data_IF_570239143255
#
_entry.id   IF_570239143255
#
_cell.length_a   1.000
_cell.length_b   1.000
_cell.length_c   1.000
_cell.angle_alpha   90.00
_cell.angle_beta   90.00
_cell.angle_gamma   90.00
#
_symmetry.space_group_name_H-M   'P 1'
#
loop_
_entity.id
_entity.type
_entity.pdbx_description
1 polymer ?
#
# COMPACT_ATOMS: atom_id res chain seq x y z
N UNK A 1 -33.74 -8.98 51.93
CA UNK A 1 -32.94 -8.35 50.92
C UNK A 1 -33.59 -7.38 50.19
N UNK A 2 -34.01 -6.36 50.14
CA UNK A 2 -34.99 -5.48 49.47
C UNK A 2 -34.41 -5.98 47.81
N UNK A 3 -35.33 -6.32 46.94
CA UNK A 3 -35.10 -6.40 45.85
C UNK A 3 -35.09 -5.23 45.08
N UNK A 4 -33.85 -4.75 44.83
CA UNK A 4 -33.47 -3.12 43.89
C UNK A 4 -34.60 -3.48 42.41
N UNK A 5 -35.98 -2.65 42.70
CA UNK A 5 -36.44 -2.27 41.46
C UNK A 5 -35.90 -1.60 40.99
N UNK A 6 -35.73 -2.01 39.36
CA UNK A 6 -34.93 -0.87 38.44
C UNK A 6 -33.39 -0.80 38.70
N UNK A 7 -32.81 -2.02 37.97
CA UNK A 7 -31.69 -2.31 38.31
C UNK A 7 -31.22 -1.80 36.36
N UNK A 8 -30.70 -1.01 36.97
CA UNK A 8 -29.95 -0.07 36.28
C UNK A 8 -28.76 -0.87 35.22
N UNK A 9 -28.40 -2.30 35.54
CA UNK A 9 -27.62 -3.15 35.12
C UNK A 9 -28.45 -3.43 33.65
N UNK A 10 -29.61 -3.88 33.92
CA UNK A 10 -30.23 -4.45 32.93
C UNK A 10 -30.79 -3.26 31.79
N UNK A 11 -31.01 -2.23 32.41
CA UNK A 11 -30.71 -0.97 31.13
C UNK A 11 -29.55 -0.96 30.03
N UNK A 12 -28.82 -0.89 31.00
CA UNK A 12 -27.29 -0.74 30.63
C UNK A 12 -26.93 -2.04 29.68
N UNK A 13 -27.33 -3.45 30.00
CA UNK A 13 -27.43 -4.76 29.07
C UNK A 13 -28.03 -4.63 27.85
N UNK A 14 -28.82 -3.88 27.83
CA UNK A 14 -30.25 -3.73 26.88
C UNK A 14 -29.44 -2.24 25.53
N UNK A 15 -28.51 -1.71 26.05
CA UNK A 15 -28.34 -0.86 25.21
C UNK A 15 -27.82 -1.08 24.06
N UNK A 16 -28.04 -0.84 23.21
CA UNK A 16 -27.44 -0.91 21.37
C UNK A 16 -26.97 0.28 20.85
N UNK A 17 -25.88 0.30 20.22
CA UNK A 17 -25.51 1.27 19.58
C UNK A 17 -26.10 1.79 18.48
N UNK A 18 -26.59 3.05 18.70
CA UNK A 18 -27.63 3.96 17.85
C UNK A 18 -27.31 4.17 16.22
N UNK A 19 -25.91 3.90 15.55
CA UNK A 19 -25.65 4.11 14.47
C UNK A 19 -25.49 3.06 13.84
N UNK A 20 -24.90 3.13 12.53
CA UNK A 20 -24.96 1.44 11.87
C UNK A 20 -23.35 0.66 12.23
N UNK A 21 -23.72 0.17 12.59
CA UNK A 21 -22.76 -1.43 12.99
C UNK A 21 -21.82 -1.67 11.90
N UNK A 22 -22.09 -1.15 10.66
CA UNK A 22 -21.23 -1.57 9.31
C UNK A 22 -19.90 -0.44 9.67
N UNK A 23 -19.49 0.60 10.35
CA UNK A 23 -18.30 1.22 10.20
C UNK A 23 -17.45 0.80 10.65
N UNK A 24 -16.21 -0.30 9.80
CA UNK A 24 -15.41 -0.81 10.51
C UNK A 24 -14.69 0.21 11.70
N UNK A 25 -13.20 -0.57 12.14
CA UNK A 25 -12.99 0.16 13.94
C UNK A 25 -11.51 0.54 12.94
N UNK A 26 -11.67 -0.53 11.88
CA UNK A 26 -10.01 -0.36 10.86
C UNK A 26 -10.15 -0.28 9.71
N UNK A 27 -9.20 0.48 8.88
CA UNK A 27 -9.63 0.20 7.74
C UNK A 27 -8.12 0.45 6.97
N UNK A 28 -8.11 0.25 5.66
CA UNK A 28 -6.81 0.29 4.74
C UNK A 28 -6.80 1.45 3.89
N UNK A 29 -5.97 2.14 3.36
CA UNK A 29 -6.32 2.99 2.70
C UNK A 29 -6.79 2.78 1.44
N UNK A 30 -5.98 1.39 0.78
CA UNK A 30 -6.49 0.78 -0.03
C UNK A 30 -8.04 0.03 -0.39
N UNK A 31 -8.82 -0.06 0.45
CA UNK A 31 -9.65 -0.73 1.24
C UNK A 31 -11.12 1.10 1.35
N UNK A 32 -10.14 1.74 1.67
CA UNK A 32 -10.86 3.12 1.76
C UNK A 32 -11.31 4.12 0.27
N UNK A 33 -10.25 3.92 -0.50
CA UNK A 33 -10.24 4.42 -1.97
C UNK A 33 -11.45 3.32 -2.76
N UNK A 34 -11.08 2.47 -2.57
CA UNK A 34 -12.08 1.62 -2.59
C UNK A 34 -13.76 1.85 -2.47
N UNK A 35 -13.95 2.10 -1.13
CA UNK A 35 -15.21 2.87 -0.90
C UNK A 35 -15.45 3.56 -1.92
N UNK A 36 -14.83 4.31 -2.14
CA UNK A 36 -14.97 6.66 -2.10
C UNK A 36 -15.50 5.63 -3.48
N UNK A 37 -14.57 5.27 -4.58
CA UNK A 37 -14.75 4.91 -6.16
C UNK A 37 -15.92 4.07 -6.33
N UNK A 38 -16.50 3.24 -5.23
CA UNK A 38 -17.58 2.57 -5.42
C UNK A 38 -19.24 3.25 -5.36
N UNK A 39 -18.85 4.30 -4.29
CA UNK A 39 -20.04 5.17 -4.02
C UNK A 39 -19.63 6.08 -4.75
N UNK A 40 -19.13 7.08 -5.59
CA UNK A 40 -18.67 7.66 -6.73
C UNK A 40 -19.55 6.41 -8.40
N UNK A 41 -19.73 5.79 -8.29
CA UNK A 41 -20.05 4.56 -9.49
C UNK A 41 -19.57 4.60 -10.47
N UNK A 42 -18.08 5.04 -10.24
CA UNK A 42 -16.54 4.30 -11.03
C UNK A 42 -16.38 3.11 -11.02
N UNK A 43 -17.14 2.72 -12.38
CA UNK A 43 -16.30 0.98 -12.50
C UNK A 43 -14.17 1.23 -12.45
N UNK A 44 -14.30 0.40 -10.87
CA UNK A 44 -12.78 -0.05 -10.57
C UNK A 44 -13.18 -0.82 -10.96
N UNK A 45 -11.54 -0.94 -12.01
CA UNK A 45 -10.82 -2.43 -11.91
C UNK A 45 -10.51 -3.00 -10.83
N UNK A 46 -10.90 -4.25 -10.86
CA UNK A 46 -10.61 -4.81 -9.62
C UNK A 46 -9.20 -4.84 -9.30
N UNK A 47 -8.59 -4.40 -8.46
CA UNK A 47 -6.94 -4.49 -7.81
C UNK A 47 -7.02 -5.64 -6.91
N UNK A 48 -6.18 -6.33 -7.51
CA UNK A 48 -5.85 -7.76 -7.62
C UNK A 48 -5.67 -7.91 -6.09
N UNK A 49 -6.25 -6.92 -5.21
CA UNK A 49 -5.89 -7.63 -3.84
C UNK A 49 -7.70 -7.77 -3.01
N UNK A 50 -7.86 -8.60 -3.76
CA UNK A 50 -8.93 -9.91 -3.13
C UNK A 50 -8.42 -10.37 -1.74
N UNK A 51 -8.25 -9.56 -0.82
CA UNK A 51 -7.96 -10.17 1.10
C UNK A 51 -9.21 -11.28 1.24
N UNK A 52 -9.62 -12.09 0.88
CA UNK A 52 -10.93 -12.83 1.29
C UNK A 52 -9.92 -14.02 1.74
N UNK A 53 -9.75 -14.61 2.93
CA UNK A 53 -9.32 -15.50 3.45
C UNK A 53 -9.13 -16.62 2.90
N UNK A 54 -9.28 -17.18 1.94
CA UNK A 54 -10.08 -18.66 1.29
C UNK A 54 -9.16 -18.84 0.08
N UNK A 55 -8.26 -18.10 -0.77
CA UNK A 55 -7.93 -18.68 -1.46
C UNK A 55 -6.44 -19.24 -1.15
N UNK A 56 -6.51 -20.64 -0.99
CA UNK A 56 -5.36 -21.55 -0.76
C UNK A 56 -4.58 -22.21 -2.33
N UNK A 57 -3.73 -20.58 -2.11
CA UNK A 57 -2.76 -21.28 -3.63
C UNK A 57 -2.64 -22.12 -3.57
N UNK A 58 -2.51 -22.91 -4.05
CA UNK A 58 -2.17 -24.62 -4.40
C UNK A 58 -0.20 -24.14 -4.24
N UNK A 59 0.05 -24.98 -3.51
CA UNK A 59 1.49 -25.03 -2.70
C UNK A 59 2.62 -25.09 -4.06
N UNK A 60 3.33 -24.41 -4.21
CA UNK A 60 4.18 -24.10 -5.52
C UNK A 60 4.77 -25.59 -5.98
N UNK A 61 4.86 -26.31 -5.12
CA UNK A 61 5.36 -27.63 -6.15
C UNK A 61 4.15 -28.28 -6.84
N UNK A 62 2.98 -27.88 -6.77
CA UNK A 62 1.58 -28.28 -8.18
C UNK A 62 1.27 -27.11 -9.10
N UNK A 63 2.36 -26.29 -9.63
CA UNK A 63 2.41 -25.45 -10.44
C UNK A 63 3.23 -25.75 -11.27
N UNK A 64 2.73 -26.16 -12.12
CA UNK A 64 3.24 -26.95 -13.84
C UNK A 64 3.16 -26.00 -14.58
N UNK A 65 3.52 -24.98 -14.35
CA UNK A 65 3.07 -24.11 -15.86
C UNK A 65 4.17 -22.62 -15.07
N UNK A 66 4.86 -22.54 -15.93
CA UNK A 66 5.58 -21.11 -15.52
C UNK A 66 4.85 -20.15 -16.57
N UNK A 67 3.85 -19.43 -15.65
CA UNK A 67 3.26 -18.40 -16.32
C UNK A 67 4.07 -17.11 -15.70
N UNK A 68 3.98 -16.02 -16.75
CA UNK A 68 4.60 -14.71 -16.82
C UNK A 68 3.52 -14.65 -15.30
N UNK A 69 4.37 -13.48 -14.29
CA UNK A 69 3.86 -13.13 -13.26
C UNK A 69 2.58 -12.08 -13.32
N UNK A 70 1.41 -12.04 -12.68
CA UNK A 70 0.43 -11.43 -13.27
C UNK A 70 1.00 -10.03 -13.19
N UNK A 71 0.07 -8.99 -13.59
CA UNK A 71 0.71 -7.38 -13.67
C UNK A 71 0.68 -7.01 -11.85
N UNK A 72 -0.13 -7.77 -11.20
CA UNK A 72 0.10 -7.35 -9.50
C UNK A 72 0.70 -7.80 -9.18
N UNK A 73 1.83 -9.31 -9.45
CA UNK A 73 2.67 -9.88 -9.06
C UNK A 73 4.00 -8.76 -9.66
N UNK A 74 4.29 -8.65 -10.78
CA UNK A 74 5.35 -8.12 -10.67
C UNK A 74 5.64 -6.37 -10.25
N UNK A 75 4.01 -5.83 -9.87
CA UNK A 75 4.08 -4.33 -9.17
C UNK A 75 4.65 -4.97 -7.79
N UNK A 76 4.44 -5.98 -6.88
CA UNK A 76 4.84 -6.65 -5.99
C UNK A 76 6.11 -6.75 -6.21
N UNK A 77 6.70 -7.57 -6.46
CA UNK A 77 8.34 -7.76 -7.27
C UNK A 77 8.68 -6.11 -7.91
N UNK A 78 8.72 -5.37 -8.07
CA UNK A 78 9.15 -4.05 -8.37
C UNK A 78 9.18 -3.33 -6.73
N UNK A 79 7.96 -2.95 -6.06
CA UNK A 79 8.36 -2.54 -4.93
C UNK A 79 9.27 -3.41 -3.58
N UNK A 80 9.16 -4.63 -4.23
CA UNK A 80 10.39 -5.32 -3.07
C UNK A 80 11.53 -5.00 -3.77
N UNK A 81 11.88 -4.92 -4.77
CA UNK A 81 13.08 -4.93 -5.02
C UNK A 81 13.67 -3.19 -4.79
N UNK A 82 12.55 -2.19 -4.82
CA UNK A 82 13.12 -0.75 -4.62
C UNK A 82 13.27 -0.77 -3.38
N UNK A 83 12.02 -1.29 -2.24
CA UNK A 83 12.63 -1.29 -0.81
C UNK A 83 13.89 -1.52 -0.40
N UNK A 84 14.77 -2.30 -0.90
CA UNK A 84 15.78 -2.66 -0.37
C UNK A 84 16.67 -2.17 -1.70
N UNK A 85 16.55 -1.23 -2.59
CA UNK A 85 17.51 -0.91 -3.62
C UNK A 85 18.49 -0.16 -2.61
N UNK A 86 19.92 -0.10 -2.76
CA UNK A 86 20.80 0.95 -2.18
C UNK A 86 20.71 2.48 -3.27
N UNK A 87 20.10 3.66 -3.05
CA UNK A 87 20.34 4.75 -3.78
C UNK A 87 21.46 5.23 -3.60
N UNK A 88 22.34 5.43 -2.93
CA UNK A 88 23.51 5.78 -2.37
C UNK A 88 24.83 5.47 -3.69
N UNK A 89 24.46 4.29 -4.08
CA UNK A 89 25.18 3.97 -5.85
C UNK A 89 25.62 4.93 -6.51
N UNK A 90 25.71 4.53 -7.82
CA UNK A 90 25.90 5.25 -8.75
C UNK A 90 24.97 5.34 -9.80
N UNK A 91 23.90 4.09 -9.49
CA UNK A 91 22.84 4.26 -9.79
C UNK A 91 22.68 4.06 -11.54
N UNK A 92 23.14 3.32 -12.56
CA UNK A 92 23.68 3.43 -13.29
C UNK A 92 23.66 1.62 -13.66
N UNK A 93 23.35 1.37 -14.68
CA UNK A 93 22.64 -0.07 -15.16
C UNK A 93 23.67 -1.27 -14.44
N UNK A 94 24.95 -1.01 -14.08
CA UNK A 94 26.07 -2.07 -13.87
C UNK A 94 25.67 -1.98 -11.96
N UNK A 95 25.73 -0.60 -11.84
CA UNK A 95 25.40 -0.27 -10.00
C UNK A 95 23.89 -1.80 -9.90
N UNK A 96 22.76 -0.96 -10.46
CA UNK A 96 22.01 -2.03 -10.11
C UNK A 96 21.47 -3.43 -10.88
N UNK A 97 22.37 -3.54 -11.51
CA UNK A 97 22.48 -5.23 -11.72
C UNK A 97 23.41 -5.81 -10.58
N UNK A 98 24.24 -5.18 -10.19
CA UNK A 98 25.05 -5.98 -8.90
C UNK A 98 24.60 -5.73 -7.50
N UNK A 99 23.46 -4.49 -7.18
CA UNK A 99 22.94 -5.00 -6.43
C UNK A 99 21.39 -5.67 -6.51
N UNK A 100 21.05 -5.98 -7.20
CA UNK A 100 20.12 -7.44 -8.08
C UNK A 100 20.35 -9.05 -7.64
N UNK A 101 21.70 -8.73 -7.93
CA UNK A 101 22.54 -10.13 -7.77
C UNK A 101 22.94 -10.10 -6.40
N UNK A 102 23.28 -9.32 -5.60
CA UNK A 102 23.18 -9.36 -3.79
C UNK A 102 22.25 -9.74 -3.41
N UNK A 103 20.87 -9.05 -3.80
CA UNK A 103 19.59 -9.62 -2.92
C UNK A 103 19.79 -10.93 -3.38
N UNK A 104 19.55 -11.13 -4.50
CA UNK A 104 19.81 -12.81 -4.99
C UNK A 104 20.60 -13.93 -4.18
N UNK A 105 21.93 -13.47 -3.84
CA UNK A 105 22.95 -13.87 -3.67
C UNK A 105 21.95 -14.57 -1.76
N UNK A 106 21.53 -13.09 -1.56
CA UNK A 106 20.87 -13.06 0.34
C UNK A 106 19.74 -13.88 0.19
N UNK A 107 19.20 -14.20 -0.65
CA UNK A 107 17.66 -15.33 -0.64
C UNK A 107 16.58 -14.18 -0.90
N UNK A 108 16.44 -13.07 -0.82
CA UNK A 108 15.41 -11.81 -0.70
C UNK A 108 14.80 -11.98 -2.27
N UNK A 109 15.35 -12.31 -3.26
CA UNK A 109 14.91 -12.72 -5.00
C UNK A 109 15.30 -14.31 -5.25
N UNK A 110 14.74 -14.91 -6.12
CA UNK A 110 15.17 -15.77 -6.63
C UNK A 110 15.61 -15.87 -8.03
N UNK A 111 16.25 -16.69 -8.37
CA UNK A 111 16.86 -16.45 -9.94
C UNK A 111 15.94 -16.30 -10.88
N UNK A 112 14.60 -16.30 -11.05
CA UNK A 112 13.28 -16.17 -11.75
C UNK A 112 12.89 -14.79 -11.47
N UNK A 113 12.89 -14.69 -10.53
CA UNK A 113 12.39 -12.93 -9.83
C UNK A 113 13.61 -11.84 -10.69
N UNK A 114 14.74 -12.64 -10.59
CA UNK A 114 15.55 -11.23 -10.67
C UNK A 114 16.20 -11.42 -11.91
N UNK A 115 15.61 -12.34 -13.12
CA UNK A 115 15.32 -11.88 -14.73
C UNK A 115 14.04 -10.98 -15.05
N UNK A 116 13.45 -10.94 -14.39
CA UNK A 116 11.91 -10.02 -14.34
C UNK A 116 11.93 -8.66 -14.12
N UNK A 117 13.13 -8.38 -12.93
CA UNK A 117 13.28 -6.88 -12.96
C UNK A 117 13.86 -6.49 -14.42
N UNK A 118 12.89 -5.38 -14.48
CA UNK A 118 13.03 -4.04 -15.06
C UNK A 118 14.59 -3.16 -14.60
N UNK A 119 15.54 -3.33 -14.79
CA UNK A 119 16.70 -2.77 -14.73
C UNK A 119 16.47 -1.00 -15.57
N UNK A 120 16.20 -0.86 -16.58
CA UNK A 120 16.51 0.14 -17.11
C UNK A 120 14.68 1.32 -16.75
N UNK A 121 13.60 0.36 -15.97
CA UNK A 121 12.96 1.13 -14.91
C UNK A 121 13.36 1.90 -13.85
N UNK A 122 14.33 1.16 -13.03
CA UNK A 122 14.86 1.53 -11.89
C UNK A 122 16.25 2.36 -12.29
N UNK A 123 17.06 2.48 -12.88
CA UNK A 123 17.74 3.43 -13.97
C UNK A 123 17.10 4.57 -14.54
N UNK A 124 15.93 4.39 -14.65
CA UNK A 124 15.31 5.65 -15.17
C UNK A 124 14.97 6.73 -14.13
N UNK A 125 14.36 5.32 -13.24
CA UNK A 125 13.52 6.65 -11.59
C UNK A 125 14.85 7.06 -11.31
N UNK A 126 16.08 6.24 -10.63
CA UNK A 126 16.92 7.01 -10.01
C UNK A 126 17.72 8.09 -11.10
N UNK A 127 17.42 8.28 -12.54
CA UNK A 127 18.15 9.45 -12.77
C UNK A 127 17.40 10.62 -13.16
N UNK A 128 15.82 10.33 -12.80
CA UNK A 128 14.96 11.28 -13.16
C UNK A 128 15.18 12.16 -11.41
N UNK A 129 14.67 13.50 -11.83
CA UNK A 129 14.83 14.95 -10.99
C UNK A 129 13.78 13.98 -9.57
N UNK A 130 12.90 13.70 -9.58
CA UNK A 130 12.33 12.98 -8.37
C UNK A 130 13.46 11.98 -7.65
N UNK A 131 13.69 10.60 -8.62
CA UNK A 131 15.24 10.20 -7.50
C UNK A 131 16.39 10.41 -7.67
N UNK A 132 16.85 11.60 -8.22
CA UNK A 132 17.84 12.69 -7.42
C UNK A 132 17.56 13.43 -6.60
N UNK A 133 16.16 13.95 -6.28
CA UNK A 133 15.93 14.31 -4.78
C UNK A 133 15.87 13.42 -3.73
N UNK A 134 15.58 12.29 -4.16
CA UNK A 134 15.62 11.01 -3.09
C UNK A 134 16.66 10.52 -2.44
N UNK A 135 18.23 10.51 -3.64
CA UNK A 135 19.25 10.04 -3.52
C UNK A 135 20.40 11.23 -2.60
N UNK A 136 19.70 13.02 -3.02
CA UNK A 136 20.53 13.81 -2.27
C UNK A 136 19.78 13.92 -0.72
N UNK A 137 18.61 13.33 -0.60
CA UNK A 137 17.85 13.21 0.84
C UNK A 137 18.38 13.32 1.59
N UNK A 138 18.31 14.44 3.20
CA UNK A 138 18.99 14.20 4.48
C UNK A 138 18.84 12.55 4.78
N UNK A 139 17.10 12.12 4.72
CA UNK A 139 16.70 10.96 5.19
C UNK A 139 15.87 10.42 4.19
N UNK A 140 15.64 8.97 4.30
CA UNK A 140 14.72 8.07 3.24
C UNK A 140 14.13 6.84 3.67
N UNK A 141 12.97 7.11 3.81
CA UNK A 141 12.22 5.97 4.00
C UNK A 141 11.61 4.87 3.12
N UNK A 142 11.48 3.63 2.75
CA UNK A 142 10.81 3.06 2.14
C UNK A 142 10.07 1.75 2.82
N UNK A 143 8.58 1.70 2.36
CA UNK A 143 8.01 0.65 2.45
C UNK A 143 7.67 0.83 4.12
N UNK A 144 7.04 2.35 4.39
CA UNK A 144 7.09 2.60 5.53
C UNK A 144 5.67 2.02 5.88
N UNK A 145 5.58 1.78 6.71
CA UNK A 145 3.98 1.43 7.39
C UNK A 145 3.67 2.14 8.53
N UNK A 146 2.32 2.93 8.18
CA UNK A 146 1.71 4.11 9.28
C UNK A 146 0.19 3.23 9.54
N UNK A 147 0.13 4.38 10.51
CA UNK A 147 -1.40 4.47 11.25
C UNK A 147 -1.87 5.35 11.67
N UNK A 148 -2.88 6.18 11.68
CA UNK A 148 -3.28 7.13 12.04
C UNK A 148 -4.73 7.21 12.27
N UNK A 149 -5.76 7.56 13.59
CA UNK A 149 -6.88 7.88 13.96
C UNK A 149 -7.71 8.90 13.33
N UNK A 150 -8.42 8.78 12.46
CA UNK A 150 -9.49 9.70 11.79
C UNK A 150 -10.96 9.61 12.28
N UNK A 151 -11.13 10.85 12.09
CA UNK A 151 -12.93 10.96 12.82
C UNK A 151 -13.66 10.00 11.53
N UNK A 152 -14.67 8.95 12.13
CA UNK A 152 -15.60 7.86 11.38
C UNK A 152 -15.99 8.51 10.50
N UNK A 153 -16.60 9.76 10.31
CA UNK A 153 -16.88 10.43 9.43
C UNK A 153 -16.69 10.94 8.13
N UNK A 154 -15.14 10.64 8.05
CA UNK A 154 -14.78 10.92 6.84
C UNK A 154 -14.74 9.23 6.15
N UNK A 155 -14.74 8.44 6.67
CA UNK A 155 -14.70 6.97 6.04
C UNK A 155 -16.55 6.77 5.35
N UNK A 156 -16.87 6.74 6.58
CA UNK A 156 -18.37 7.11 6.54
C UNK A 156 -19.13 7.65 6.93
N UNK A 157 -19.49 8.93 5.99
CA UNK A 157 -20.79 9.98 7.03
C UNK A 157 -21.81 9.67 7.74
N UNK A 158 -22.36 8.78 7.86
CA UNK A 158 -23.31 8.39 8.75
C UNK A 158 -23.00 8.30 10.16
N UNK A 159 -21.59 7.93 10.33
CA UNK A 159 -20.75 7.66 11.66
C UNK A 159 -21.17 8.49 12.69
N UNK A 160 -21.19 8.02 14.29
CA UNK A 160 -21.13 9.12 15.25
C UNK A 160 -20.35 9.87 14.81
N UNK A 161 -20.55 11.51 16.12
CA UNK A 161 -19.41 12.25 15.69
C UNK A 161 -18.48 12.25 16.44
N UNK A 162 -18.31 11.34 17.78
CA UNK A 162 -17.14 11.12 18.36
C UNK A 162 -16.67 9.92 18.25
N UNK A 163 -16.92 8.87 16.86
CA UNK A 163 -16.50 7.88 16.15
C UNK A 163 -14.90 8.09 15.80
N UNK A 164 -14.09 7.48 15.99
CA UNK A 164 -13.15 7.19 15.26
C UNK A 164 -12.57 5.77 14.40
N UNK A 165 -12.22 6.11 13.52
CA UNK A 165 -11.63 4.87 12.42
C UNK A 165 -9.84 5.04 12.69
N UNK A 166 -9.37 3.67 13.15
CA UNK A 166 -7.86 3.65 12.88
C UNK A 166 -7.58 3.03 11.03
N UNK A 167 -6.92 3.98 10.32
CA UNK A 167 -6.58 4.00 8.77
C UNK A 167 -4.93 3.77 9.10
N UNK A 168 -4.88 2.27 8.12
CA UNK A 168 -3.48 1.96 8.12
C UNK A 168 -2.88 1.98 6.40
N UNK A 169 -1.94 2.13 6.46
CA UNK A 169 -1.32 1.84 4.85
C UNK A 169 0.24 1.86 5.23
N UNK A 170 0.95 1.64 4.03
CA UNK A 170 1.76 2.00 3.68
C UNK A 170 2.72 3.17 2.51
N UNK A 171 3.84 3.37 2.91
CA UNK A 171 4.07 5.07 1.50
C UNK A 171 5.47 3.72 1.29
N UNK A 172 4.92 3.80 0.06
CA UNK A 172 6.56 3.05 -0.82
C UNK A 172 7.48 4.09 -0.95
N UNK A 173 7.50 5.14 -0.65
CA UNK A 173 9.05 6.02 -0.34
C UNK A 173 8.26 7.37 0.24
N UNK A 174 9.11 8.05 1.37
CA UNK A 174 9.17 9.23 1.66
C UNK A 174 10.33 9.66 2.19
N UNK A 175 10.77 10.77 1.67
CA UNK A 175 12.23 11.57 2.32
C UNK A 175 12.28 12.92 2.90
N UNK A 176 13.01 13.21 3.21
CA UNK A 176 13.21 14.66 3.99
C UNK A 176 14.51 15.04 3.22
N UNK A 177 13.77 16.37 2.50
CA UNK A 177 14.96 17.21 1.81
C UNK A 177 15.83 18.00 2.83
N UNK A 178 17.09 18.78 2.67
CA UNK A 178 17.83 19.51 3.33
C UNK A 178 17.58 20.32 3.51
N UNK A 179 16.53 21.14 3.34
CA UNK A 179 15.61 22.46 3.70
C UNK A 179 14.72 22.21 4.71
N UNK A 180 14.61 20.60 5.03
CA UNK A 180 13.31 20.07 5.89
C UNK A 180 11.79 19.61 5.02
N UNK A 181 12.15 19.94 3.81
CA UNK A 181 10.73 19.31 3.17
C UNK A 181 10.81 18.18 2.87
N UNK A 182 9.40 17.23 3.48
CA UNK A 182 8.89 16.25 3.00
C UNK A 182 8.06 15.79 1.89
N UNK A 183 8.75 15.09 0.89
CA UNK A 183 8.40 14.53 0.09
C UNK A 183 7.80 12.87 0.16
N UNK A 184 6.45 12.80 -0.36
CA UNK A 184 5.85 11.54 -0.34
C UNK A 184 5.30 10.77 -2.08
N UNK A 185 6.53 9.75 -2.45
CA UNK A 185 5.99 9.20 -3.28
C UNK A 185 5.66 7.63 -3.34
N UNK A 186 4.22 7.50 -4.72
CA UNK A 186 3.77 6.37 -4.78
C UNK A 186 4.50 5.89 -6.18
N UNK A 187 4.87 4.32 -6.19
CA UNK A 187 5.36 3.62 -7.11
C UNK A 187 4.33 3.12 -8.10
N UNK A 188 4.25 3.22 -9.07
CA UNK A 188 3.37 2.62 -10.43
C UNK A 188 4.03 2.15 -11.39
N UNK A 189 3.78 1.00 -11.70
CA UNK A 189 3.71 -0.22 -12.38
C UNK A 189 3.24 -0.79 -13.83
N UNK A 190 2.07 0.31 -13.54
CA UNK A 190 1.49 0.24 -15.04
C UNK A 190 1.87 0.44 -16.14
N UNK A 191 1.60 -0.14 -17.31
CA UNK A 191 2.13 -0.62 -18.89
C UNK A 191 1.90 0.70 -19.85
N UNK A 192 0.54 0.95 -19.50
CA UNK A 192 -0.03 2.33 -20.24
C UNK A 192 -0.22 3.32 -19.39
N UNK A 193 0.78 4.83 -19.17
CA UNK A 193 0.56 5.72 -18.16
C UNK A 193 0.72 7.11 -18.91
N UNK A 194 -0.14 7.88 -19.30
CA UNK A 194 -0.18 9.22 -19.72
C UNK A 194 -0.41 10.07 -18.23
N UNK A 195 0.51 10.99 -18.36
CA UNK A 195 0.34 11.61 -17.09
C UNK A 195 -1.39 11.62 -16.51
N UNK A 196 -2.02 12.20 -17.59
CA UNK A 196 -3.65 12.80 -17.33
C UNK A 196 -4.37 11.38 -17.13
N UNK A 197 -4.08 9.95 -17.19
CA UNK A 197 -4.65 8.87 -16.90
C UNK A 197 -4.00 8.68 -15.80
N UNK A 198 -2.74 9.02 -15.22
CA UNK A 198 -2.23 8.87 -14.08
C UNK A 198 -3.11 9.92 -12.76
N UNK A 199 -3.18 10.74 -13.01
CA UNK A 199 -4.31 11.86 -12.25
C UNK A 199 -5.75 11.50 -12.46
N UNK A 200 -6.45 11.35 -13.36
CA UNK A 200 -7.81 10.63 -13.48
C UNK A 200 -7.67 9.45 -12.32
N UNK A 201 -6.90 8.17 -12.54
CA UNK A 201 -7.28 6.91 -12.09
C UNK A 201 -6.69 7.00 -10.26
N UNK A 202 -5.68 8.02 -9.99
CA UNK A 202 -5.31 7.69 -8.51
C UNK A 202 -5.23 9.76 -7.94
N UNK A 203 -6.28 10.44 -8.54
CA UNK A 203 -6.98 11.38 -7.75
C UNK A 203 -7.83 10.94 -6.62
N UNK A 204 -7.36 11.67 -4.95
CA UNK A 204 -7.68 11.28 -4.16
C UNK A 204 -8.68 12.70 -3.81
#
# INVERSE_FOLDING_TARGET
FPLVKDDDRITRLSWRYPYPARIPAKITVTEWKRRQSEAEGDMIFPSVFRGDATDFLPPAFLATEKKKPSGAAYGTLMHDVLQRLDFSGSGDSADVRAQISAMTAAGYLTAEEAQEVRVEALTTFLASPLGQRARQAKNCWREQAFGLLLPAREVAPEAAENDEVYVQGVIDLFFEEKDGGIVLADYKTDRETTPDLIRHRYQV
#
